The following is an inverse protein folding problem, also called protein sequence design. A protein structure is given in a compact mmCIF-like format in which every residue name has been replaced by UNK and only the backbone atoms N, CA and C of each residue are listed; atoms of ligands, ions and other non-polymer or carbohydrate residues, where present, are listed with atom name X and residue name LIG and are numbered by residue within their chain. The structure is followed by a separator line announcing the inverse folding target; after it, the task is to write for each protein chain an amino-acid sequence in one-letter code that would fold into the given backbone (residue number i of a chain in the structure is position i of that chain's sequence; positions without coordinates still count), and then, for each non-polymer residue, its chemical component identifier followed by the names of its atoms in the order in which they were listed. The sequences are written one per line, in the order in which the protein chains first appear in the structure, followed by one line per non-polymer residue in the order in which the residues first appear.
data_IF_045495082261
#
_entry.id   IF_045495082261
#
_cell.length_a   1.000
_cell.length_b   1.000
_cell.length_c   1.000
_cell.angle_alpha   90.00
_cell.angle_beta   90.00
_cell.angle_gamma   90.00
#
_symmetry.space_group_name_H-M   'P 1'
#
loop_
_entity.id
_entity.type
_entity.pdbx_description
1 polymer ?
#
# COMPACT_ATOMS: atom_id res chain seq x y z
N UNK A 1 16.29 0.35 -43.43
CA UNK A 1 16.34 0.74 -42.25
C UNK A 1 15.33 1.10 -41.25
N UNK A 2 15.21 0.20 -40.62
CA UNK A 2 13.80 0.39 -39.64
C UNK A 2 14.01 1.38 -38.34
N UNK A 3 13.05 1.49 -38.34
CA UNK A 3 12.95 2.84 -37.10
C UNK A 3 12.88 2.46 -35.50
N UNK A 4 13.93 1.97 -35.17
CA UNK A 4 13.86 1.25 -33.85
C UNK A 4 13.98 2.42 -32.87
N UNK A 5 13.33 4.02 -32.94
CA UNK A 5 13.32 5.32 -32.18
C UNK A 5 11.90 5.02 -31.17
N UNK A 6 10.98 4.11 -31.47
CA UNK A 6 9.92 4.44 -30.90
C UNK A 6 9.50 3.48 -29.69
N UNK A 7 10.72 2.61 -29.14
CA UNK A 7 10.38 1.69 -27.72
C UNK A 7 10.91 2.72 -26.68
N UNK A 8 11.16 4.18 -26.56
CA UNK A 8 11.46 4.60 -25.23
C UNK A 8 11.40 6.16 -25.40
N UNK A 9 10.27 6.53 -25.87
CA UNK A 9 9.48 7.97 -25.66
C UNK A 9 9.00 8.37 -23.89
N UNK A 10 10.08 8.37 -23.40
CA UNK A 10 9.85 8.36 -21.44
C UNK A 10 8.33 10.26 -21.83
N UNK A 11 7.65 10.25 -22.57
CA UNK A 11 7.03 11.40 -22.20
C UNK A 11 5.88 11.09 -22.25
N UNK A 12 5.27 9.57 -23.05
CA UNK A 12 4.04 8.94 -23.08
C UNK A 12 3.64 8.41 -22.15
N UNK A 13 4.68 8.21 -21.14
CA UNK A 13 3.98 7.32 -19.71
C UNK A 13 3.76 8.52 -18.17
N UNK A 14 4.23 9.85 -19.10
CA UNK A 14 4.36 10.34 -17.77
C UNK A 14 2.72 11.99 -18.12
N UNK A 15 2.38 12.43 -16.71
CA UNK A 15 1.06 12.62 -16.78
C UNK A 15 1.77 14.37 -15.88
N UNK A 16 1.34 15.68 -16.63
CA UNK A 16 1.31 16.65 -15.81
C UNK A 16 0.05 16.86 -14.84
N UNK A 17 0.19 16.81 -13.55
CA UNK A 17 -0.89 17.55 -12.55
C UNK A 17 -1.34 18.93 -13.29
N UNK A 18 -2.20 18.84 -13.13
CA UNK A 18 -2.95 20.43 -13.56
C UNK A 18 -3.20 20.93 -12.08
N UNK A 19 -3.03 20.45 -11.05
CA UNK A 19 -3.33 21.74 -9.69
C UNK A 19 -1.85 21.34 -9.13
N UNK A 20 -0.50 21.10 -9.43
CA UNK A 20 0.50 20.78 -8.93
C UNK A 20 1.71 21.17 -10.06
N UNK A 21 1.53 21.28 -11.22
CA UNK A 21 1.80 21.37 -11.80
C UNK A 21 3.42 20.07 -12.32
N UNK A 22 3.18 19.17 -11.24
CA UNK A 22 4.46 17.89 -11.48
C UNK A 22 3.87 17.08 -12.04
N UNK A 23 5.05 16.86 -12.82
CA UNK A 23 5.18 15.70 -14.10
C UNK A 23 5.09 14.23 -12.91
N UNK A 24 3.98 13.19 -13.06
CA UNK A 24 3.60 11.94 -12.44
C UNK A 24 4.30 11.14 -13.48
N UNK A 25 4.60 10.19 -13.06
CA UNK A 25 4.74 9.06 -14.04
C UNK A 25 3.65 7.84 -13.67
N UNK A 26 3.12 7.49 -14.65
CA UNK A 26 1.91 6.97 -14.68
C UNK A 26 1.61 5.31 -13.81
N UNK A 27 3.02 4.83 -14.29
CA UNK A 27 3.77 3.20 -13.72
C UNK A 27 3.85 3.25 -12.17
N UNK A 28 4.32 4.65 -11.71
CA UNK A 28 4.47 4.91 -10.21
C UNK A 28 3.68 5.17 -9.54
N UNK A 29 2.19 6.34 -9.84
CA UNK A 29 1.30 6.38 -9.51
C UNK A 29 0.06 5.43 -9.44
N UNK A 30 0.31 4.35 -9.96
CA UNK A 30 -0.48 3.01 -9.77
C UNK A 30 0.02 2.48 -8.46
N UNK A 31 1.31 1.98 -8.29
CA UNK A 31 1.84 1.20 -7.78
C UNK A 31 1.92 2.38 -6.32
N UNK A 32 1.81 3.25 -6.16
CA UNK A 32 1.46 4.37 -4.73
C UNK A 32 -0.11 3.97 -4.59
N UNK A 33 -1.09 4.00 -5.24
CA UNK A 33 -2.54 3.80 -5.36
C UNK A 33 -2.43 2.71 -4.61
N UNK A 34 -2.13 1.49 -5.24
CA UNK A 34 -2.24 0.38 -4.80
C UNK A 34 -1.37 -0.11 -3.55
N UNK A 35 -0.38 0.39 -2.95
CA UNK A 35 -0.32 0.31 -1.58
C UNK A 35 -0.77 1.16 -0.72
N UNK A 36 -0.68 2.51 -1.32
CA UNK A 36 -1.85 3.59 0.03
C UNK A 36 -3.60 2.60 0.57
N UNK A 37 -4.24 2.27 -0.50
CA UNK A 37 -5.15 1.79 -0.82
C UNK A 37 -4.98 0.03 -0.06
N UNK A 38 -4.22 -0.79 -0.10
CA UNK A 38 -3.84 -1.66 0.88
C UNK A 38 -3.49 -1.38 2.74
N UNK A 39 -3.00 -0.37 2.24
CA UNK A 39 -2.54 0.00 3.92
C UNK A 39 -3.89 0.85 4.61
N UNK A 40 -4.86 1.19 3.81
CA UNK A 40 -5.95 1.83 4.76
C UNK A 40 -7.02 0.39 4.56
N UNK A 41 -7.29 -1.03 3.78
CA UNK A 41 -7.72 -1.70 3.77
C UNK A 41 -6.81 -2.54 5.45
N UNK A 42 -6.18 -2.79 4.92
CA UNK A 42 -5.12 -3.42 6.21
C UNK A 42 -5.47 -3.20 8.00
N UNK A 43 -5.56 -1.35 7.60
CA UNK A 43 -5.91 -0.08 8.75
C UNK A 43 -7.06 -0.63 9.84
N UNK A 44 -8.23 -0.91 8.53
CA UNK A 44 -9.68 -0.75 9.11
C UNK A 44 -9.78 -2.03 9.00
N UNK A 45 -9.27 -3.26 8.73
CA UNK A 45 -9.35 -4.70 9.06
C UNK A 45 -8.77 -4.62 10.61
N UNK A 46 -7.34 -4.36 10.65
CA UNK A 46 -7.31 -3.96 12.36
C UNK A 46 -7.98 -3.21 13.67
N UNK A 47 -8.29 -2.36 12.83
CA UNK A 47 -9.64 -1.08 13.71
C UNK A 47 -10.77 -2.12 13.89
N UNK A 48 -11.43 -2.62 13.39
CA UNK A 48 -12.63 -3.68 13.04
C UNK A 48 -11.93 -4.52 14.66
N UNK A 49 -10.76 -5.38 14.00
CA UNK A 49 -10.50 -6.57 15.02
C UNK A 49 -10.41 -5.69 16.51
N UNK A 50 -10.12 -4.38 17.05
CA UNK A 50 -9.65 -3.97 17.74
C UNK A 50 -11.20 -3.86 18.70
N UNK A 51 -11.98 -3.10 18.01
CA UNK A 51 -13.55 -3.14 18.20
C UNK A 51 -13.68 -4.63 19.13
N UNK A 52 -13.63 -5.48 18.32
CA UNK A 52 -14.42 -7.12 18.65
C UNK A 52 -13.31 -6.89 19.97
N UNK A 53 -11.66 -6.59 20.29
CA UNK A 53 -11.35 -7.32 21.84
C UNK A 53 -11.75 -6.38 22.41
N UNK A 54 -12.07 -4.67 22.15
CA UNK A 54 -12.40 -4.31 23.06
C UNK A 54 -14.06 -4.82 23.84
N UNK A 55 -15.07 -5.05 22.87
CA UNK A 55 -16.15 -5.50 23.51
C UNK A 55 -16.19 -7.25 24.16
N UNK A 56 -15.27 -7.61 23.71
CA UNK A 56 -15.15 -9.06 24.50
C UNK A 56 -14.68 -9.00 26.13
N UNK A 57 -13.35 -7.55 26.02
CA UNK A 57 -12.95 -7.72 27.42
C UNK A 57 -13.94 -6.90 28.30
N UNK A 58 -15.68 -6.01 27.60
CA UNK A 58 -16.18 -5.75 28.61
C UNK A 58 -16.99 -6.24 29.39
N UNK A 59 -17.00 -6.85 30.66
CA UNK A 59 -17.35 -7.73 31.43
C UNK A 59 -18.92 -8.11 31.35
N UNK A 60 -19.79 -7.18 30.65
CA UNK A 60 -21.40 -7.30 30.18
C UNK A 60 -21.65 -8.23 29.39
N UNK A 61 -20.37 -7.95 28.07
CA UNK A 61 -20.36 -8.39 26.24
C UNK A 61 -19.95 -9.98 26.67
N UNK A 62 -19.06 -10.13 26.92
CA UNK A 62 -17.98 -10.95 26.59
C UNK A 62 -18.14 -11.79 25.18
N UNK A 63 -18.02 -10.74 24.35
CA UNK A 63 -18.95 -11.75 22.76
C UNK A 63 -17.62 -12.62 22.26
N UNK A 64 -16.08 -12.93 22.45
CA UNK A 64 -15.50 -13.96 21.99
C UNK A 64 -15.18 -15.06 22.51
N UNK A 65 -15.07 -16.06 22.92
CA UNK A 65 -14.40 -17.46 23.47
C UNK A 65 -12.92 -17.05 23.61
N UNK A 66 -12.16 -17.53 24.38
CA UNK A 66 -11.04 -17.38 24.79
C UNK A 66 -9.86 -17.93 23.87
N UNK A 67 -10.46 -18.64 23.07
CA UNK A 67 -9.59 -19.33 21.63
C UNK A 67 -9.84 -18.06 20.53
N UNK A 68 -10.46 -17.76 20.38
CA UNK A 68 -11.02 -16.65 19.16
C UNK A 68 -10.39 -14.92 20.05
N UNK A 69 -10.29 -15.02 20.81
CA UNK A 69 -10.04 -13.65 21.13
C UNK A 69 -8.33 -13.83 21.51
N UNK A 70 -7.16 -14.90 21.24
CA UNK A 70 -6.59 -14.48 21.05
C UNK A 70 -5.42 -14.53 19.90
N UNK A 71 -6.45 -15.18 18.89
CA UNK A 71 -6.54 -15.09 17.38
C UNK A 71 -6.44 -13.75 16.88
N UNK A 72 -7.68 -13.19 17.26
CA UNK A 72 -7.65 -11.78 16.88
C UNK A 72 -7.28 -11.15 17.29
N UNK A 73 -6.97 -11.32 18.60
CA UNK A 73 -5.52 -10.25 19.07
C UNK A 73 -4.28 -9.90 18.21
N UNK A 74 -4.02 -11.21 18.08
CA UNK A 74 -2.50 -11.41 17.46
C UNK A 74 -3.05 -10.81 15.62
N UNK A 75 -3.98 -11.16 15.46
CA UNK A 75 -4.61 -10.89 13.89
C UNK A 75 -4.38 -8.63 13.69
N UNK A 76 -4.79 -8.37 15.14
CA UNK A 76 -4.77 -7.17 15.00
C UNK A 76 -3.50 -6.34 15.41
N UNK A 77 -2.80 -7.23 16.28
CA UNK A 77 -1.58 -6.75 16.46
C UNK A 77 -0.68 -6.84 14.85
N UNK A 78 -0.68 -8.07 14.66
CA UNK A 78 -0.26 -7.49 13.07
C UNK A 78 -0.19 -6.42 11.92
N UNK A 79 -1.61 -6.54 11.71
CA UNK A 79 -2.52 -5.50 11.29
C UNK A 79 -1.84 -4.21 11.56
N UNK A 80 -2.21 -4.33 12.50
CA UNK A 80 -1.64 -2.62 13.50
C UNK A 80 -0.26 -2.00 13.76
N UNK A 81 0.44 -3.54 13.51
CA UNK A 81 2.43 -2.91 13.26
C UNK A 81 3.30 -2.82 12.45
N UNK A 82 2.45 -4.15 11.52
CA UNK A 82 3.54 -4.53 10.23
C UNK A 82 2.59 -4.14 8.72
N UNK A 83 1.36 -4.55 8.71
CA UNK A 83 0.79 -4.55 7.83
C UNK A 83 0.34 -3.04 6.95
N UNK A 84 -0.26 -2.44 7.60
CA UNK A 84 -0.89 -1.28 7.06
C UNK A 84 0.70 -0.29 7.35
N UNK A 85 1.47 -0.21 7.95
CA UNK A 85 2.15 0.91 8.03
C UNK A 85 3.50 0.34 6.86
N UNK A 86 3.63 -0.98 6.86
CA UNK A 86 4.51 -1.30 5.82
C UNK A 86 3.95 -0.66 4.20
N UNK A 87 2.80 -1.04 4.34
CA UNK A 87 2.33 -0.74 2.87
C UNK A 87 2.16 0.83 2.57
N UNK A 88 1.76 2.09 3.76
CA UNK A 88 1.98 2.94 3.55
C UNK A 88 3.50 3.71 3.40
N UNK A 89 4.73 2.50 4.14
CA UNK A 89 6.03 3.22 3.71
C UNK A 89 6.32 3.22 2.57
N UNK A 90 5.91 2.24 1.65
CA UNK A 90 6.09 1.69 0.33
C UNK A 90 5.54 2.76 -0.68
N UNK A 91 4.42 3.27 -0.39
CA UNK A 91 3.38 4.13 -0.73
C UNK A 91 4.26 5.61 -1.05
N UNK A 92 4.66 6.13 0.41
CA UNK A 92 5.26 6.84 0.56
C UNK A 92 7.09 7.00 -0.13
N UNK A 93 7.69 5.84 0.13
CA UNK A 93 8.85 5.85 -0.76
C UNK A 93 8.84 5.81 -2.23
N UNK A 94 7.52 5.48 -2.88
CA UNK A 94 7.39 5.42 -4.98
C UNK A 94 6.77 6.93 -4.46
N UNK A 95 6.35 7.50 -4.18
CA UNK A 95 5.68 9.09 -3.64
C UNK A 95 7.19 9.69 -3.74
N UNK A 96 8.07 9.75 -2.42
CA UNK A 96 9.26 10.31 -2.91
C UNK A 96 9.93 10.75 -3.40
N UNK A 97 10.42 9.28 -4.05
CA UNK A 97 11.62 9.15 -5.41
C UNK A 97 10.94 9.35 -6.57
N UNK A 98 9.73 9.43 -6.80
CA UNK A 98 8.97 9.47 -8.58
C UNK A 98 8.57 10.70 -8.60
N UNK A 99 7.98 11.30 -7.22
CA UNK A 99 7.67 12.95 -7.66
C UNK A 99 8.86 13.94 -7.18
N UNK A 100 9.47 14.33 -6.10
CA UNK A 100 10.62 15.19 -5.58
C UNK A 100 11.86 15.14 -6.17
N UNK A 101 12.13 13.54 -6.14
CA UNK A 101 13.20 13.10 -7.06
C UNK A 101 13.51 12.93 -8.55
N UNK A 102 12.02 13.03 -8.93
CA UNK A 102 11.94 12.48 -10.65
C UNK A 102 12.87 11.28 -11.13
N UNK A 103 13.00 10.70 -10.22
CA UNK A 103 13.43 9.16 -10.66
C UNK A 103 12.34 8.25 -11.48
N UNK A 104 13.00 7.70 -12.19
CA UNK A 104 11.90 6.55 -12.92
C UNK A 104 11.98 5.36 -11.74
N UNK A 105 10.55 4.64 -12.37
CA UNK A 105 10.86 3.38 -12.22
C UNK A 105 11.72 2.39 -12.70
N UNK A 106 12.64 1.47 -11.98
CA UNK A 106 13.68 1.27 -12.99
C UNK A 106 12.81 -0.12 -13.47
N UNK A 107 11.64 -0.95 -12.73
CA UNK A 107 11.24 -2.08 -13.58
C UNK A 107 9.67 -2.27 -12.83
N UNK A 108 8.83 -2.12 -13.68
CA UNK A 108 7.66 -2.49 -13.20
C UNK A 108 7.38 -4.04 -12.66
N UNK A 109 8.31 -4.92 -13.18
CA UNK A 109 8.30 -6.30 -13.08
C UNK A 109 8.34 -6.13 -11.53
N UNK A 110 9.47 -6.03 -11.09
CA UNK A 110 9.81 -6.02 -9.69
C UNK A 110 8.61 -5.66 -8.59
N UNK A 111 8.11 -4.35 -9.34
CA UNK A 111 7.46 -3.59 -8.18
C UNK A 111 5.86 -4.35 -8.05
N UNK A 112 5.42 -5.15 -9.22
CA UNK A 112 4.25 -6.07 -9.20
C UNK A 112 5.06 -7.65 -8.54
N UNK A 113 6.42 -8.01 -8.39
CA UNK A 113 6.81 -9.04 -7.48
C UNK A 113 6.48 -9.21 -6.07
N UNK A 114 7.04 -7.46 -6.02
CA UNK A 114 7.70 -6.85 -4.53
C UNK A 114 5.86 -7.24 -4.04
N UNK A 115 5.07 -6.66 -4.42
CA UNK A 115 3.87 -6.07 -4.09
C UNK A 115 3.13 -7.07 -4.00
N UNK A 116 3.26 -8.36 -4.44
CA UNK A 116 2.71 -9.88 -4.52
C UNK A 116 3.13 -10.62 -3.22
N UNK A 117 4.36 -10.39 -2.93
CA UNK A 117 5.21 -11.17 -2.10
C UNK A 117 4.60 -10.58 -0.58
N UNK A 118 4.27 -9.69 -0.46
CA UNK A 118 4.15 -8.49 0.69
C UNK A 118 2.40 -8.88 1.42
N UNK A 119 1.44 -9.60 -0.01
CA UNK A 119 0.23 -9.82 0.03
C UNK A 119 -0.34 -11.55 0.45
N UNK A 120 0.82 -12.09 0.13
CA UNK A 120 0.65 -13.21 0.65
C UNK A 120 1.50 -13.67 1.67
#
# INVERSE_FOLDING_TARGET
MENTSSLTDPTAESRVCETTGLSVCLAAQRFIKLNAVSAVVFLLLGGIAAILLALTRWQTIHLLPVDWFYRILTFHGLNMLIFWILFFEIAVLYFAVTIPLKCKLYSKKVAWVSFGLMVV
#
